data_IF_834403062296
#
_entry.id   IF_834403062296
#
_cell.length_a   1.000
_cell.length_b   1.000
_cell.length_c   1.000
_cell.angle_alpha   90.00
_cell.angle_beta   90.00
_cell.angle_gamma   90.00
#
_symmetry.space_group_name_H-M   'P 1'
#
loop_
_entity.id
_entity.type
_entity.pdbx_description
1 polymer ?
#
# COMPACT_ATOMS: atom_id res chain seq x y z
N UNK A 1 -8.27 17.05 -5.63
CA UNK A 1 -7.99 16.18 -4.30
C UNK A 1 -7.95 15.01 -5.28
N UNK A 2 -6.93 14.14 -5.16
CA UNK A 2 -6.40 12.54 -5.17
C UNK A 2 -7.05 11.86 -4.19
N UNK A 3 -7.96 11.12 -4.15
CA UNK A 3 -8.23 10.60 -3.13
C UNK A 3 -9.11 10.94 -2.19
N UNK A 4 -9.21 12.15 -2.57
CA UNK A 4 -10.04 12.69 -1.58
C UNK A 4 -8.74 13.41 -0.79
N UNK A 5 -7.76 13.91 -0.56
CA UNK A 5 -6.82 13.68 0.25
C UNK A 5 -5.48 14.27 0.10
N UNK A 6 -5.07 14.40 -1.05
CA UNK A 6 -3.50 14.95 -1.62
C UNK A 6 -3.86 15.73 -3.31
N UNK A 7 -2.95 16.55 -3.22
CA UNK A 7 -2.61 17.14 -4.40
C UNK A 7 -2.55 16.31 -5.65
N UNK A 8 -2.43 16.67 -6.92
CA UNK A 8 -1.89 16.03 -7.78
C UNK A 8 -0.30 16.07 -7.57
N UNK A 9 0.11 17.24 -7.46
CA UNK A 9 1.91 17.41 -7.34
C UNK A 9 2.34 15.82 -5.90
N UNK A 10 1.36 15.98 -5.01
CA UNK A 10 1.92 15.42 -3.86
C UNK A 10 1.40 13.67 -4.46
N UNK A 11 0.61 13.36 -5.29
CA UNK A 11 0.24 12.17 -5.75
C UNK A 11 1.26 11.94 -6.56
N UNK A 12 1.94 12.91 -7.81
CA UNK A 12 2.81 12.14 -8.14
C UNK A 12 4.57 12.08 -7.49
N UNK A 13 4.21 12.78 -6.36
CA UNK A 13 5.91 12.39 -5.41
C UNK A 13 5.66 11.29 -4.88
N UNK A 14 4.01 10.68 -4.38
CA UNK A 14 3.60 9.60 -3.59
C UNK A 14 3.89 8.25 -4.22
N UNK A 15 3.53 8.42 -5.50
CA UNK A 15 3.79 7.52 -6.51
C UNK A 15 4.79 7.16 -7.54
N UNK A 16 5.92 7.99 -7.35
CA UNK A 16 6.75 7.94 -8.16
C UNK A 16 7.76 7.04 -7.04
N UNK A 17 7.63 6.92 -5.80
CA UNK A 17 8.19 6.37 -4.71
C UNK A 17 7.92 5.39 -4.67
N UNK A 18 6.44 5.06 -4.35
CA UNK A 18 5.53 3.65 -4.73
C UNK A 18 6.41 2.99 -5.73
N UNK A 19 7.02 3.23 -7.11
CA UNK A 19 7.26 2.60 -8.31
C UNK A 19 8.40 2.55 -7.75
N UNK A 20 9.13 2.13 -6.95
CA UNK A 20 10.33 1.22 -6.18
C UNK A 20 9.64 -0.45 -5.45
N UNK A 21 8.52 -0.16 -5.59
CA UNK A 21 8.07 -1.52 -5.46
C UNK A 21 7.68 -2.49 -6.36
N UNK A 22 7.99 -2.06 -7.76
CA UNK A 22 7.58 -2.56 -9.05
C UNK A 22 5.94 -3.79 -8.85
N UNK A 23 5.14 -3.18 -8.63
CA UNK A 23 4.31 -3.75 -8.48
C UNK A 23 3.06 -3.67 -9.90
N UNK A 24 2.21 -4.27 -10.07
CA UNK A 24 1.31 -4.38 -11.20
C UNK A 24 0.64 -2.86 -11.86
N UNK A 25 0.54 -1.95 -10.78
CA UNK A 25 0.23 -0.54 -11.39
C UNK A 25 0.93 0.64 -10.96
N UNK A 26 2.08 0.11 -10.03
CA UNK A 26 3.61 1.39 -9.58
C UNK A 26 4.74 0.51 -10.25
N UNK A 27 5.37 1.01 -10.92
CA UNK A 27 6.43 1.08 -11.34
C UNK A 27 7.34 2.10 -11.53
N UNK A 28 8.51 2.07 -11.66
CA UNK A 28 9.72 3.10 -11.72
C UNK A 28 9.21 3.90 -13.03
N UNK A 29 8.94 5.10 -12.86
CA UNK A 29 8.31 6.02 -13.46
C UNK A 29 9.08 6.75 -14.34
N UNK A 30 9.00 7.52 -15.92
CA UNK A 30 9.32 8.78 -16.32
C UNK A 30 8.85 9.71 -16.09
N UNK A 31 7.45 9.94 -16.73
CA UNK A 31 6.37 10.66 -16.75
C UNK A 31 5.10 10.70 -16.00
N UNK A 32 4.40 11.54 -15.98
CA UNK A 32 3.28 10.99 -15.49
C UNK A 32 2.23 12.54 -15.74
N UNK A 33 1.00 12.52 -16.48
CA UNK A 33 0.70 13.70 -17.12
C UNK A 33 -1.12 13.53 -16.50
N UNK A 34 -1.49 14.47 -16.28
CA UNK A 34 -2.75 14.65 -15.97
C UNK A 34 -3.94 14.97 -16.70
N UNK A 35 -4.52 13.82 -17.73
CA UNK A 35 -4.90 13.74 -18.68
C UNK A 35 -6.76 14.53 -18.78
N UNK A 36 -7.16 14.51 -17.71
CA UNK A 36 -8.61 14.99 -17.33
C UNK A 36 -9.00 14.80 -15.59
N UNK A 37 -9.09 15.96 -15.30
CA UNK A 37 -9.94 16.18 -14.23
C UNK A 37 -11.59 16.36 -14.09
N UNK A 38 -12.61 15.57 -13.71
CA UNK A 38 -13.80 15.84 -13.59
C UNK A 38 -13.64 15.75 -12.17
N UNK A 39 -15.30 15.83 -11.77
CA UNK A 39 -15.69 16.18 -9.97
C UNK A 39 -15.15 14.69 -9.46
N UNK A 40 -15.73 13.70 -10.00
CA UNK A 40 -15.30 12.20 -9.22
C UNK A 40 -14.46 11.48 -9.82
N UNK A 41 -13.72 12.04 -10.84
CA UNK A 41 -12.91 10.68 -11.60
C UNK A 41 -11.31 11.86 -11.65
N UNK A 42 -10.39 11.45 -11.88
CA UNK A 42 -8.88 11.36 -12.91
C UNK A 42 -8.59 10.56 -13.35
N UNK A 43 -8.31 10.75 -14.72
CA UNK A 43 -7.34 10.16 -15.79
C UNK A 43 -5.86 10.54 -15.37
N UNK A 44 -4.93 9.61 -15.24
CA UNK A 44 -3.90 10.28 -15.40
C UNK A 44 -2.95 9.19 -16.36
N UNK A 45 -2.47 9.42 -16.75
CA UNK A 45 -1.30 8.86 -17.97
C UNK A 45 0.02 8.70 -17.47
N UNK A 46 0.45 7.53 -17.50
CA UNK A 46 1.78 7.14 -16.78
C UNK A 46 2.54 6.42 -17.68
N UNK A 47 4.22 6.85 -17.73
CA UNK A 47 5.15 6.30 -18.41
C UNK A 47 5.86 5.53 -17.31
N UNK A 48 5.84 4.00 -17.89
CA UNK A 48 7.00 3.17 -17.15
C UNK A 48 8.19 2.51 -17.57
N UNK A 49 9.14 2.91 -16.89
CA UNK A 49 10.50 2.16 -17.34
C UNK A 49 10.01 1.02 -16.80
N UNK A 50 10.36 -0.13 -18.53
CA UNK A 50 10.39 -1.28 -17.60
C UNK A 50 11.34 -2.17 -18.36
N UNK A 51 12.74 -2.36 -17.43
CA UNK A 51 13.46 -2.85 -18.68
C UNK A 51 14.39 -2.14 -19.08
N UNK A 52 14.73 -1.97 -20.67
CA UNK A 52 15.09 -1.37 -21.39
C UNK A 52 14.15 -0.84 -22.37
N UNK A 53 12.47 -0.86 -21.50
CA UNK A 53 11.42 -0.36 -22.76
C UNK A 53 10.47 0.70 -21.83
N UNK A 54 10.21 1.69 -22.79
CA UNK A 54 8.74 2.55 -22.12
C UNK A 54 7.86 1.48 -21.87
N UNK A 55 6.68 1.77 -20.71
CA UNK A 55 5.52 1.14 -21.30
C UNK A 55 4.39 2.28 -20.38
N UNK A 56 3.49 2.09 -21.55
CA UNK A 56 2.81 3.38 -20.61
C UNK A 56 1.60 2.72 -19.83
N UNK A 57 0.60 3.44 -19.18
CA UNK A 57 -0.61 3.15 -18.41
C UNK A 57 -1.39 4.36 -18.17
N UNK A 58 -2.87 4.61 -18.34
CA UNK A 58 -3.86 4.85 -17.64
C UNK A 58 -4.09 4.25 -16.30
N UNK A 59 -4.55 5.22 -15.72
CA UNK A 59 -4.83 5.29 -14.06
C UNK A 59 -6.56 5.92 -14.22
N UNK A 60 -7.20 5.32 -14.01
CA UNK A 60 -8.71 6.07 -13.63
C UNK A 60 -8.30 5.99 -11.99
N UNK A 61 -9.28 7.18 -11.43
CA UNK A 61 -9.05 7.18 -9.84
C UNK A 61 -10.31 8.05 -9.81
N UNK A 62 -10.98 6.69 -9.06
CA UNK A 62 -12.84 7.01 -9.07
C UNK A 62 -12.82 7.27 -7.36
N UNK A 63 -13.74 8.33 -7.16
CA UNK A 63 -13.70 8.68 -5.54
C UNK A 63 -14.78 8.33 -5.23
N UNK A 64 -16.21 8.30 -5.76
CA UNK A 64 -17.16 7.62 -5.78
C UNK A 64 -17.78 6.53 -6.68
N UNK A 65 -18.78 5.36 -6.17
CA UNK A 65 -19.21 4.15 -6.97
C UNK A 65 -19.48 4.44 -7.54
N UNK A 66 -20.53 5.95 -8.19
CA UNK A 66 -21.30 5.78 -9.38
C UNK A 66 -20.61 5.72 -10.73
N UNK A 67 -20.88 4.83 -11.93
CA UNK A 67 -20.64 4.88 -12.82
C UNK A 67 -19.23 4.44 -13.44
N UNK A 68 -18.68 3.80 -12.66
CA UNK A 68 -17.90 2.42 -12.92
C UNK A 68 -17.87 2.26 -14.08
N UNK A 69 -19.04 1.75 -14.72
CA UNK A 69 -19.09 0.95 -16.09
C UNK A 69 -18.89 1.94 -16.88
N UNK A 70 -19.22 3.01 -16.76
CA UNK A 70 -19.25 4.05 -18.24
C UNK A 70 -17.56 4.57 -18.35
N UNK A 71 -16.67 4.88 -17.04
CA UNK A 71 -15.23 4.79 -16.88
C UNK A 71 -14.50 3.15 -17.37
N UNK A 72 -15.04 1.86 -17.07
CA UNK A 72 -14.08 1.13 -17.98
C UNK A 72 -14.44 1.61 -19.45
N UNK A 73 -15.99 1.77 -19.76
CA UNK A 73 -16.45 1.77 -21.33
C UNK A 73 -14.98 3.01 -21.96
N UNK A 74 -14.96 4.13 -21.12
CA UNK A 74 -13.89 5.20 -21.37
C UNK A 74 -12.93 4.76 -21.57
N UNK A 75 -12.64 4.02 -20.44
CA UNK A 75 -10.86 3.15 -20.56
C UNK A 75 -10.69 2.60 -21.74
N UNK A 76 -11.68 2.21 -22.24
CA UNK A 76 -11.25 1.21 -23.55
C UNK A 76 -11.16 1.43 -24.77
N UNK A 77 -11.00 2.70 -24.71
CA UNK A 77 -10.39 4.07 -25.66
C UNK A 77 -8.77 4.11 -25.82
N UNK A 78 -8.25 3.69 -24.73
CA UNK A 78 -6.64 3.00 -24.29
C UNK A 78 -6.33 2.23 -24.86
N UNK A 79 -6.92 1.11 -25.70
CA UNK A 79 -6.95 -0.52 -25.19
C UNK A 79 -5.51 -0.64 -25.75
N UNK A 80 -4.35 -0.16 -26.60
CA UNK A 80 -3.05 -0.20 -26.44
C UNK A 80 -2.45 0.19 -25.21
N UNK A 81 -2.91 0.56 -24.00
CA UNK A 81 -2.46 0.80 -22.66
C UNK A 81 -2.53 -0.14 -21.71
N UNK A 82 -1.93 -0.34 -20.75
CA UNK A 82 -1.98 -1.01 -19.33
C UNK A 82 -3.07 0.22 -18.88
N UNK A 83 -4.03 -0.58 -18.48
CA UNK A 83 -5.45 -0.22 -18.04
C UNK A 83 -5.35 -0.52 -16.55
N UNK A 84 -5.61 0.95 -15.76
CA UNK A 84 -5.71 0.45 -14.45
C UNK A 84 -6.72 1.27 -14.16
N UNK A 85 -7.59 0.29 -12.61
CA UNK A 85 -9.08 1.24 -12.28
C UNK A 85 -8.72 1.31 -10.72
N UNK A 86 -9.02 2.51 -10.28
CA UNK A 86 -8.81 2.60 -8.93
C UNK A 86 -10.31 3.18 -8.51
N UNK A 87 -10.66 2.31 -7.43
CA UNK A 87 -12.37 2.58 -6.94
C UNK A 87 -11.98 2.40 -5.72
N UNK A 88 -13.27 2.82 -4.75
CA UNK A 88 -13.84 2.94 -3.63
C UNK A 88 -14.05 1.16 -3.12
N UNK A 89 -13.50 1.03 -1.90
CA UNK A 89 -13.34 -0.29 -2.29
C UNK A 89 -14.58 -1.78 -2.14
N UNK A 90 -15.52 -0.76 -1.65
CA UNK A 90 -16.85 -1.13 -1.52
C UNK A 90 -17.82 -1.72 -2.74
N UNK A 91 -17.48 -1.00 -4.23
CA UNK A 91 -17.53 -1.02 -5.37
C UNK A 91 -17.78 -2.01 -5.83
N UNK A 92 -18.51 -2.54 -6.72
CA UNK A 92 -18.71 -3.47 -7.45
C UNK A 92 -17.89 -3.99 -8.97
N UNK A 93 -17.33 -5.19 -9.03
CA UNK A 93 -16.66 -5.01 -10.35
C UNK A 93 -16.96 -6.64 -10.61
N UNK A 94 -16.95 -6.55 -12.15
CA UNK A 94 -16.77 -8.10 -12.77
C UNK A 94 -15.51 -8.58 -12.60
N UNK A 95 -15.17 -9.19 -12.17
CA UNK A 95 -13.72 -10.13 -12.00
C UNK A 95 -13.51 -10.70 -13.22
N UNK A 96 -14.23 -10.96 -14.10
CA UNK A 96 -13.62 -11.43 -15.36
C UNK A 96 -13.23 -10.50 -16.47
N UNK A 97 -13.65 -9.11 -16.22
CA UNK A 97 -12.87 -7.93 -16.50
C UNK A 97 -11.30 -7.50 -16.20
N UNK A 98 -10.80 -8.07 -15.36
CA UNK A 98 -9.42 -7.67 -14.68
C UNK A 98 -8.87 -9.19 -14.58
N UNK A 99 -7.39 -8.83 -14.83
CA UNK A 99 -6.52 -9.95 -14.32
C UNK A 99 -5.06 -9.27 -13.54
N UNK A 100 -5.57 -8.56 -12.95
CA UNK A 100 -4.92 -7.89 -11.26
C UNK A 100 -5.37 -7.61 -10.38
N UNK A 101 -5.41 -7.30 -9.14
CA UNK A 101 -6.29 -6.95 -7.79
C UNK A 101 -5.52 -6.42 -7.06
N UNK A 102 -5.23 -5.21 -6.23
CA UNK A 102 -4.69 -4.81 -4.84
C UNK A 102 -5.57 -4.03 -4.29
N UNK A 103 -5.39 -4.29 -2.94
CA UNK A 103 -6.49 -2.84 -1.80
C UNK A 103 -4.98 -1.79 -1.92
N UNK A 104 -5.46 -0.77 -1.65
CA UNK A 104 -4.98 0.88 -0.82
C UNK A 104 -5.82 1.57 0.01
N UNK A 105 -4.87 1.82 0.89
CA UNK A 105 -5.15 2.15 2.31
C UNK A 105 -4.69 3.91 2.91
N UNK A 106 -5.12 4.32 2.95
CA UNK A 106 -4.31 5.75 4.08
C UNK A 106 -5.27 5.88 4.96
N UNK A 107 -4.71 6.47 6.03
CA UNK A 107 -4.92 6.93 7.34
C UNK A 107 -4.27 8.29 7.51
N UNK A 108 -4.50 9.12 7.97
CA UNK A 108 -4.59 10.22 8.93
C UNK A 108 -3.45 9.74 9.60
N UNK A 109 -2.23 10.83 10.01
CA UNK A 109 -1.33 10.37 11.11
C UNK A 109 -2.09 10.49 12.65
N UNK A 110 -3.40 11.05 12.78
CA UNK A 110 -4.33 11.54 13.80
C UNK A 110 -5.52 10.21 14.04
N UNK A 111 -5.81 9.22 13.25
CA UNK A 111 -6.45 8.36 12.89
C UNK A 111 -6.99 7.34 14.56
N UNK A 112 -8.07 7.67 14.50
CA UNK A 112 -8.70 6.37 15.98
C UNK A 112 -8.45 5.23 15.46
N UNK A 113 -7.26 4.56 15.19
CA UNK A 113 -6.98 2.78 15.29
C UNK A 113 -7.34 2.21 16.92
N UNK A 114 -7.65 0.64 16.34
CA UNK A 114 -8.12 0.17 17.61
C UNK A 114 -7.27 0.00 18.50
N UNK A 115 -7.32 -0.19 20.20
CA UNK A 115 -6.25 -0.31 21.01
C UNK A 115 -5.50 -0.84 20.63
N UNK A 116 -4.06 -0.65 20.95
CA UNK A 116 -3.08 -1.03 20.43
C UNK A 116 -2.30 -2.25 21.68
N UNK A 117 -1.96 -3.31 21.64
CA UNK A 117 -1.31 -3.98 22.38
C UNK A 117 -0.06 -3.26 23.13
N UNK A 118 -0.50 -3.21 24.36
CA UNK A 118 0.95 -2.44 25.00
C UNK A 118 2.11 -3.03 25.48
N UNK A 119 2.36 -4.34 26.02
CA UNK A 119 2.93 -5.77 26.01
C UNK A 119 3.82 -5.72 25.38
N UNK A 120 3.80 -5.29 23.84
CA UNK A 120 4.82 -5.14 22.46
C UNK A 120 5.45 -3.75 22.99
N UNK A 121 6.90 -4.79 23.48
CA UNK A 121 8.13 -3.33 23.10
C UNK A 121 8.25 -3.05 21.89
N UNK A 122 8.79 -1.62 21.56
CA UNK A 122 9.25 -1.66 19.49
C UNK A 122 10.88 -1.34 20.23
N UNK A 123 10.75 -1.33 19.37
CA UNK A 123 12.68 -0.63 18.42
C UNK A 123 12.72 -0.88 17.17
N UNK A 124 12.79 0.94 17.41
CA UNK A 124 12.96 1.57 15.97
C UNK A 124 14.49 1.73 15.32
N UNK A 125 14.50 1.34 13.90
CA UNK A 125 15.93 1.10 13.16
C UNK A 125 15.61 2.22 11.99
N UNK A 126 16.63 3.29 12.11
CA UNK A 126 17.24 4.16 11.15
C UNK A 126 18.61 2.92 10.42
N UNK A 127 19.52 2.25 10.89
CA UNK A 127 20.28 1.30 10.87
C UNK A 127 20.15 0.30 10.88
N UNK A 128 20.57 -0.74 10.35
CA UNK A 128 20.51 -1.98 10.82
C UNK A 128 21.63 -2.82 10.33
N UNK A 129 22.44 -3.68 11.21
CA UNK A 129 23.78 -4.71 10.85
C UNK A 129 22.96 -6.08 10.62
N UNK A 130 24.04 -7.03 9.85
CA UNK A 130 23.44 -8.29 9.68
C UNK A 130 22.98 -9.01 10.31
N UNK A 131 23.31 -9.01 12.14
CA UNK A 131 22.54 -9.55 13.26
C UNK A 131 20.92 -9.13 12.94
N UNK A 132 20.77 -7.84 13.04
CA UNK A 132 19.40 -7.37 12.59
C UNK A 132 18.46 -7.80 11.66
N UNK A 133 19.41 -7.76 10.20
CA UNK A 133 18.58 -8.21 8.94
C UNK A 133 18.51 -9.86 9.37
N UNK A 134 18.74 -10.72 9.83
CA UNK A 134 18.53 -11.94 10.16
C UNK A 134 17.32 -12.38 10.68
N UNK A 135 17.19 -11.41 12.21
CA UNK A 135 16.22 -11.37 12.50
C UNK A 135 14.77 -10.47 12.39
N UNK A 136 14.97 -9.71 11.57
CA UNK A 136 13.95 -9.55 10.47
C UNK A 136 13.21 -10.14 9.29
N UNK A 137 14.57 -10.93 8.82
CA UNK A 137 14.26 -11.89 7.86
C UNK A 137 13.62 -13.50 8.62
N UNK A 138 13.64 -13.68 9.73
CA UNK A 138 13.11 -14.66 10.69
C UNK A 138 11.70 -14.68 10.95
N UNK A 139 11.49 -12.84 11.71
CA UNK A 139 10.12 -12.78 11.61
C UNK A 139 9.00 -12.89 10.49
N UNK A 140 9.70 -12.09 9.46
CA UNK A 140 8.83 -11.86 8.03
C UNK A 140 8.33 -13.23 7.30
N UNK A 141 9.54 -14.52 7.25
CA UNK A 141 9.58 -15.89 6.90
C UNK A 141 8.44 -16.53 7.85
N UNK A 142 8.30 -16.28 9.03
CA UNK A 142 7.85 -17.22 10.06
C UNK A 142 6.27 -16.22 9.84
N UNK A 143 5.85 -15.01 9.32
CA UNK A 143 4.49 -14.43 9.31
C UNK A 143 4.27 -14.97 7.76
N UNK A 144 5.00 -15.31 6.48
CA UNK A 144 4.41 -15.38 4.92
C UNK A 144 5.04 -16.26 4.21
N UNK A 145 5.77 -16.24 4.99
CA UNK A 145 6.67 -17.63 4.09
C UNK A 145 8.31 -17.17 3.37
N UNK A 146 8.42 -15.73 3.08
CA UNK A 146 9.32 -15.40 2.29
C UNK A 146 9.60 -14.28 3.01
N UNK A 147 11.48 -13.54 2.50
CA UNK A 147 11.84 -12.32 3.24
C UNK A 147 12.04 -11.47 1.92
N UNK A 148 11.54 -9.83 2.14
CA UNK A 148 11.92 -8.79 1.62
C UNK A 148 12.90 -8.41 2.56
N UNK A 149 14.31 -7.70 2.29
CA UNK A 149 15.04 -7.07 2.75
C UNK A 149 14.61 -5.47 2.71
N UNK A 150 14.91 -4.66 3.93
CA UNK A 150 14.12 -3.18 3.53
C UNK A 150 15.17 -2.61 2.76
N UNK A 151 15.28 -1.22 2.43
CA UNK A 151 16.17 -0.77 1.59
C UNK A 151 16.72 0.35 2.30
N UNK A 152 17.81 0.28 2.32
CA UNK A 152 18.65 1.40 2.94
C UNK A 152 18.56 3.06 2.50
N UNK A 153 18.84 3.84 3.13
CA UNK A 153 18.14 4.96 2.90
C UNK A 153 16.85 5.69 3.02
N UNK A 154 16.11 4.44 2.25
CA UNK A 154 14.45 4.39 1.68
C UNK A 154 13.69 4.33 3.17
N UNK A 155 14.12 3.39 3.96
CA UNK A 155 13.10 2.95 5.26
C UNK A 155 13.57 2.88 6.62
N UNK A 156 12.63 3.30 6.81
CA UNK A 156 12.73 2.81 8.76
C UNK A 156 11.98 1.46 9.03
N UNK A 157 13.01 0.81 9.75
CA UNK A 157 12.13 -0.38 10.35
C UNK A 157 11.87 -0.39 11.35
N UNK A 158 10.33 -1.06 12.00
CA UNK A 158 9.99 -1.00 13.40
C UNK A 158 9.72 -2.74 14.00
N UNK A 159 10.53 -2.82 14.76
CA UNK A 159 10.84 -4.28 15.31
C UNK A 159 9.78 -4.03 16.35
N UNK A 160 9.13 -5.30 16.54
CA UNK A 160 7.82 -5.64 18.05
C UNK A 160 8.18 -6.64 18.57
N UNK A 161 8.29 -6.45 19.75
CA UNK A 161 8.88 -7.31 20.72
C UNK A 161 7.81 -8.36 21.93
N UNK A 162 7.35 -9.21 21.70
CA UNK A 162 6.32 -9.63 23.14
C UNK A 162 7.24 -10.71 23.74
N UNK A 163 7.25 -10.46 25.41
CA UNK A 163 8.47 -11.17 26.48
C UNK A 163 9.77 -11.23 25.73
N UNK A 164 10.45 -10.43 25.14
CA UNK A 164 11.54 -9.95 24.66
C UNK A 164 12.08 -11.14 23.30
N UNK A 165 11.14 -11.63 23.05
CA UNK A 165 11.21 -12.33 21.73
C UNK A 165 10.56 -11.57 20.29
N UNK A 166 11.31 -11.14 19.18
CA UNK A 166 10.91 -10.65 17.95
C UNK A 166 9.62 -11.46 17.54
N UNK A 167 8.51 -10.63 16.91
CA UNK A 167 7.31 -11.32 16.87
C UNK A 167 6.64 -10.09 16.14
N UNK A 168 7.27 -9.36 15.14
CA UNK A 168 6.49 -8.52 14.31
C UNK A 168 7.32 -7.68 13.85
N UNK A 169 7.65 -7.18 12.14
CA UNK A 169 8.37 -5.99 12.03
C UNK A 169 7.37 -5.56 10.56
N UNK A 170 7.56 -4.08 10.11
CA UNK A 170 7.19 -3.29 9.25
C UNK A 170 8.18 -2.33 8.87
N UNK A 171 8.28 -1.96 7.47
CA UNK A 171 9.17 -1.03 6.73
C UNK A 171 7.88 0.09 6.77
N UNK A 172 8.51 1.35 7.22
CA UNK A 172 8.20 2.76 6.94
C UNK A 172 8.76 3.38 5.74
N UNK A 173 8.18 3.72 4.79
CA UNK A 173 9.54 4.32 3.40
C UNK A 173 9.46 5.84 3.81
N UNK A 174 10.20 6.55 3.92
CA UNK A 174 9.99 8.04 4.44
C UNK A 174 9.97 8.86 3.36
N UNK A 175 10.02 8.41 2.54
CA UNK A 175 9.95 9.65 1.01
C UNK A 175 8.39 9.49 0.72
N UNK A 176 7.55 8.88 0.77
CA UNK A 176 6.05 8.46 0.80
C UNK A 176 5.23 8.11 1.61
N UNK A 177 5.71 7.68 3.03
CA UNK A 177 4.93 7.57 4.37
C UNK A 177 4.20 5.71 3.92
N UNK A 178 4.58 5.20 2.93
CA UNK A 178 4.04 4.30 2.35
C UNK A 178 4.57 2.66 3.57
N UNK A 179 3.61 1.95 4.17
CA UNK A 179 4.55 0.70 4.54
C UNK A 179 4.84 -0.07 3.66
N UNK A 180 5.69 -0.49 3.03
CA UNK A 180 6.38 -1.09 2.12
C UNK A 180 6.23 -2.62 2.88
N UNK A 181 5.50 -3.47 1.53
CA UNK A 181 5.17 -4.72 2.39
C UNK A 181 4.43 -5.16 3.34
N UNK A 182 3.53 -4.40 3.86
CA UNK A 182 2.72 -4.39 4.84
C UNK A 182 3.63 -5.11 6.17
N UNK A 183 2.51 -4.63 7.40
CA UNK A 183 3.13 -5.52 8.75
C UNK A 183 2.77 -6.79 8.60
N UNK A 184 3.94 -6.90 9.46
CA UNK A 184 4.19 -8.81 9.78
C UNK A 184 4.25 -9.12 11.09
N UNK A 185 3.57 -10.12 11.03
CA UNK A 185 3.71 -10.81 13.05
C UNK A 185 3.74 -12.20 12.31
N UNK A 186 4.46 -12.28 13.55
CA UNK A 186 4.54 -14.37 13.03
C UNK A 186 3.03 -14.76 13.48
N UNK A 187 2.58 -16.24 12.85
CA UNK A 187 1.27 -17.14 12.73
C UNK A 187 0.73 -16.93 14.03
N UNK A 188 1.79 -17.42 14.80
CA UNK A 188 1.60 -18.02 16.04
C UNK A 188 0.71 -17.08 17.32
N UNK A 189 1.21 -15.63 16.63
CA UNK A 189 1.07 -14.26 17.64
C UNK A 189 -0.02 -13.57 16.93
N UNK A 190 -0.95 -13.92 16.20
CA UNK A 190 -2.03 -13.41 15.70
C UNK A 190 -3.30 -13.13 16.59
N UNK A 191 -3.66 -12.23 16.23
CA UNK A 191 -5.18 -11.82 16.90
C UNK A 191 -4.95 -11.50 18.28
N UNK A 192 -3.19 -10.63 18.55
CA UNK A 192 -3.17 -10.68 19.56
C UNK A 192 -2.95 -8.72 19.74
N UNK A 193 -2.82 -8.52 19.03
CA UNK A 193 -2.95 -6.32 18.16
C UNK A 193 -1.82 -6.32 18.62
N UNK A 194 -1.04 -6.95 18.06
CA UNK A 194 0.53 -6.85 17.88
C UNK A 194 0.42 -5.82 16.47
N UNK A 195 -0.09 -6.41 15.47
CA UNK A 195 0.33 -5.52 14.21
C UNK A 195 -0.38 -3.98 14.79
N UNK A 196 -1.49 -4.12 15.30
CA UNK A 196 -2.30 -2.38 15.22
C UNK A 196 -1.45 -1.48 16.42
N UNK A 197 -0.22 -2.11 17.26
CA UNK A 197 0.96 -1.62 18.26
C UNK A 197 1.90 -1.06 16.99
N UNK A 198 2.36 -2.10 16.03
CA UNK A 198 3.39 -1.27 15.13
C UNK A 198 2.90 -0.24 14.42
N UNK A 199 1.01 -0.30 13.93
CA UNK A 199 1.07 0.50 13.29
C UNK A 199 0.70 2.03 14.17
N UNK A 200 0.43 1.91 15.47
CA UNK A 200 0.47 3.04 15.94
C UNK A 200 2.20 3.81 16.10
N UNK A 201 2.75 2.86 16.41
CA UNK A 201 4.16 3.43 16.14
C UNK A 201 4.28 4.36 14.60
N UNK A 202 3.88 3.35 13.53
CA UNK A 202 4.32 4.28 11.77
C UNK A 202 3.56 5.37 11.72
N UNK A 203 2.34 5.64 12.67
CA UNK A 203 1.60 6.83 12.65
C UNK A 203 2.23 8.04 13.38
N UNK A 204 2.66 7.70 14.43
CA UNK A 204 3.21 8.35 15.62
C UNK A 204 4.60 9.08 14.47
N UNK A 205 5.78 8.13 13.71
CA UNK A 205 6.69 8.29 13.01
C UNK A 205 6.43 9.07 11.85
N UNK A 206 5.45 8.92 11.25
CA UNK A 206 5.19 9.47 10.10
C UNK A 206 4.77 11.20 10.37
N UNK A 207 4.05 11.48 11.52
CA UNK A 207 3.62 12.36 12.18
C UNK A 207 4.72 13.77 12.54
N UNK A 208 6.02 12.32 13.31
CA UNK A 208 6.92 13.53 13.77
C UNK A 208 7.74 13.97 12.71
N UNK A 209 7.39 13.06 11.51
CA UNK A 209 8.38 13.21 9.69
C UNK A 209 7.27 14.64 9.23
N UNK A 210 6.82 15.00 10.24
CA UNK A 210 5.26 16.40 9.36
C UNK A 210 4.61 15.68 8.07
N UNK A 211 4.13 14.15 7.83
CA UNK A 211 3.40 13.47 7.48
C UNK A 211 1.78 13.78 7.99
N UNK A 212 0.94 14.20 7.45
CA UNK A 212 -0.36 14.34 7.83
C UNK A 212 -1.08 12.52 7.44
N UNK A 213 0.11 11.90 6.91
CA UNK A 213 -0.94 10.68 6.42
C UNK A 213 -0.11 9.51 6.05
N UNK A 214 -0.20 8.23 6.29
CA UNK A 214 0.12 6.91 6.36
C UNK A 214 -0.64 6.02 4.90
N UNK A 215 0.20 5.19 4.28
CA UNK A 215 -0.47 4.39 3.20
C UNK A 215 -0.14 3.43 3.30
N UNK A 216 -0.83 1.86 2.74
CA UNK A 216 -0.58 0.68 2.05
C UNK A 216 -1.02 0.09 1.42
N UNK A 217 -0.32 -0.23 0.35
CA UNK A 217 -0.80 -0.87 -0.59
C UNK A 217 -0.34 -2.42 -0.82
N UNK A 218 -1.44 -2.99 -1.00
CA UNK A 218 -1.02 -4.81 -0.99
C UNK A 218 -2.01 -4.92 -2.25
N UNK A 219 -0.99 -5.85 -3.52
CA UNK A 219 -1.36 -6.91 -4.03
C UNK A 219 -1.72 -8.44 -3.90
N UNK A 220 -2.90 -8.79 -4.23
CA UNK A 220 -3.72 -9.82 -3.79
C UNK A 220 -3.02 -11.34 -4.77
N UNK A 221 -2.66 -12.22 -4.21
CA UNK A 221 -2.01 -13.27 -5.00
C UNK A 221 -3.13 -14.07 -6.25
N UNK A 222 -3.88 -13.69 -6.04
CA UNK A 222 -5.55 -14.25 -7.01
C UNK A 222 -6.32 -13.08 -7.00
N UNK A 223 -7.39 -13.04 -8.19
CA UNK A 223 -8.16 -11.82 -8.72
C UNK A 223 -9.29 -11.69 -6.69
N UNK A 224 -9.68 -13.44 -6.90
CA UNK A 224 -10.66 -13.93 -5.59
C UNK A 224 -9.72 -13.49 -4.44
N UNK A 225 -8.50 -13.71 -4.03
CA UNK A 225 -7.95 -13.04 -3.02
C UNK A 225 -7.82 -14.57 -2.22
N UNK A 226 -6.82 -14.68 -1.77
CA UNK A 226 -6.00 -15.55 -0.29
C UNK A 226 -6.81 -15.28 0.57
N UNK A 227 -6.78 -16.35 1.30
CA UNK A 227 -7.01 -16.52 3.06
C UNK A 227 -5.89 -15.35 3.92
N UNK A 228 -4.86 -15.36 3.43
CA UNK A 228 -4.22 -14.55 3.73
C UNK A 228 -4.25 -12.77 3.43
N UNK A 229 -4.80 -13.11 2.38
CA UNK A 229 -4.73 -11.59 1.85
C UNK A 229 -6.23 -11.07 2.63
N UNK A 230 -7.51 -11.70 2.52
CA UNK A 230 -8.41 -11.51 3.39
C UNK A 230 -7.54 -11.10 4.97
N UNK A 231 -7.15 -11.93 5.14
CA UNK A 231 -7.05 -11.56 6.68
C UNK A 231 -5.74 -10.07 7.02
N UNK A 232 -5.14 -9.88 5.94
CA UNK A 232 -4.42 -8.71 5.93
C UNK A 232 -5.55 -7.39 5.85
N UNK A 233 -6.39 -7.32 4.42
CA UNK A 233 -7.03 -6.77 4.47
C UNK A 233 -7.96 -6.33 5.48
N UNK A 234 -8.64 -7.23 6.56
CA UNK A 234 -9.47 -7.44 7.61
C UNK A 234 -8.79 -6.53 8.46
N UNK A 235 -7.52 -6.91 8.80
CA UNK A 235 -6.58 -5.80 9.57
C UNK A 235 -6.78 -4.90 9.66
N UNK A 236 -6.25 -3.95 8.15
CA UNK A 236 -6.76 -2.81 8.08
C UNK A 236 -7.39 -2.21 8.02
N UNK A 237 -8.70 -3.19 7.65
CA UNK A 237 -9.41 -2.34 7.51
C UNK A 237 -10.59 -2.22 9.39
N UNK A 238 -10.40 -2.75 10.10
CA UNK A 238 -10.39 -2.71 11.38
C UNK A 238 -9.58 -2.08 12.09
N UNK A 239 -8.91 -1.01 11.56
CA UNK A 239 -7.85 -0.10 11.92
C UNK A 239 -8.21 1.89 11.19
N UNK A 240 -9.51 1.23 10.70
CA UNK A 240 -10.20 2.41 10.54
C UNK A 240 -9.81 3.62 9.84
N UNK A 241 -8.85 3.23 8.43
CA UNK A 241 -8.59 4.13 7.04
C UNK A 241 -9.31 5.17 6.74
N UNK A 242 -8.67 6.17 6.82
CA UNK A 242 -9.39 7.35 6.35
C UNK A 242 -10.05 7.31 4.56
N UNK A 243 -9.24 6.51 4.11
CA UNK A 243 -9.59 5.94 2.69
C UNK A 243 -9.52 4.50 2.53
N UNK A 244 -9.98 4.04 1.42
CA UNK A 244 -10.33 2.70 1.32
C UNK A 244 -10.97 2.20 -0.67
N UNK A 245 -9.43 1.93 -0.68
CA UNK A 245 -9.31 2.01 -2.54
C UNK A 245 -9.17 0.23 -3.01
N UNK A 246 -10.01 -0.43 -3.62
CA UNK A 246 -9.54 -1.23 -4.64
C UNK A 246 -8.83 -1.11 -5.74
N UNK A 247 -7.76 -1.69 -6.20
CA UNK A 247 -7.47 -0.91 -7.47
C UNK A 247 -6.75 -2.51 -8.57
N UNK A 248 -7.69 -2.62 -9.44
CA UNK A 248 -7.60 -3.43 -10.69
C UNK A 248 -6.92 -3.13 -12.00
N UNK A 249 -6.89 -4.08 -12.46
CA UNK A 249 -6.30 -4.28 -13.92
C UNK A 249 -6.83 -4.76 -14.70
N UNK A 250 -7.59 -3.74 -15.38
CA UNK A 250 -8.53 -4.40 -16.78
C UNK A 250 -7.54 -5.19 -17.60
N UNK A 251 -8.66 -6.02 -18.23
CA UNK A 251 -8.09 -7.05 -19.63
C UNK A 251 -7.98 -6.18 -20.86
#
# INVERSE_FOLDING_TARGET
>A
MIFGLMSFEDFIKWYIELGKLKIFWAKPVSDVELISEEEDLYIIRTRWFIRRRTKEAILAIIRNCNGVIEIIKRLSKYGNLTRILIIPEDSLIDLNTVNARSILYFWSTNANILRPNREVKLKVYYEWNENELSIFRNVQKQSWGFFIPPRTYDHIVVLGFLNDKPVAVAYLNIHNFNIDYGIHVIKSHWRKRIGTRLLAELLRLAKSMNSDTLSVVRVFRSLKGTSSDYRAREFYRANDPLVRMSVFRLI
#
